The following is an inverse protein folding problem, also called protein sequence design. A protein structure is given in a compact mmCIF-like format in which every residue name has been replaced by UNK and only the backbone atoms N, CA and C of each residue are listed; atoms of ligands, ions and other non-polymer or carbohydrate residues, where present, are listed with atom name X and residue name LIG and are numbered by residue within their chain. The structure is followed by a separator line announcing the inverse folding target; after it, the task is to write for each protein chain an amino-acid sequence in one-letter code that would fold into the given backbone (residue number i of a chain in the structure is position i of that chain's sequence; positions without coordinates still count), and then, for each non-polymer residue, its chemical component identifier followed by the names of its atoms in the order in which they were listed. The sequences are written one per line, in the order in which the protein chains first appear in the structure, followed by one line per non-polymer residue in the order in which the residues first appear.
data_IF_354992923061
#
_entry.id   IF_354992923061
#
_cell.length_a   1.000
_cell.length_b   1.000
_cell.length_c   1.000
_cell.angle_alpha   90.00
_cell.angle_beta   90.00
_cell.angle_gamma   90.00
#
_symmetry.space_group_name_H-M   'P 1'
#
loop_
_entity.id
_entity.type
_entity.pdbx_description
1 polymer ?
#
# COMPACT_ATOMS: atom_id res chain seq x y z
N UNK A 1 37.12 6.34 -37.64
CA UNK A 1 36.87 7.37 -37.19
C UNK A 1 35.24 6.71 -36.57
N UNK A 2 34.48 6.77 -37.16
CA UNK A 2 33.03 6.17 -37.14
C UNK A 2 33.25 4.93 -36.55
N UNK A 3 34.25 3.80 -36.39
CA UNK A 3 34.20 2.44 -35.68
C UNK A 3 34.58 3.03 -34.43
N UNK A 4 35.07 3.66 -33.95
CA UNK A 4 35.85 3.97 -32.89
C UNK A 4 34.26 4.49 -31.78
N UNK A 5 33.72 5.10 -32.73
CA UNK A 5 32.05 6.13 -32.01
C UNK A 5 30.98 5.01 -31.38
N UNK A 6 31.39 3.77 -32.64
CA UNK A 6 30.02 2.60 -32.74
C UNK A 6 30.43 1.75 -31.40
N UNK A 7 31.95 1.49 -31.36
CA UNK A 7 32.08 0.21 -30.21
C UNK A 7 32.08 1.44 -28.79
N UNK A 8 32.38 2.43 -28.80
CA UNK A 8 32.35 3.74 -27.40
C UNK A 8 30.52 3.72 -27.16
N UNK A 9 29.38 3.59 -27.97
CA UNK A 9 28.32 3.68 -27.48
C UNK A 9 27.69 2.20 -27.22
N UNK A 10 28.34 1.07 -27.91
CA UNK A 10 27.95 -0.28 -27.69
C UNK A 10 28.13 -0.34 -26.06
N UNK A 11 29.54 0.00 -25.49
CA UNK A 11 30.10 0.09 -24.13
C UNK A 11 29.18 0.71 -23.20
N UNK A 12 28.63 1.58 -23.65
CA UNK A 12 27.91 3.05 -22.73
C UNK A 12 26.56 1.81 -22.65
N UNK A 13 25.79 1.52 -23.45
CA UNK A 13 24.59 0.51 -23.04
C UNK A 13 24.63 -0.30 -22.52
N UNK A 14 25.91 -1.54 -22.54
CA UNK A 14 26.18 -2.67 -21.89
C UNK A 14 25.90 -2.04 -20.18
N UNK A 15 26.74 -1.09 -20.29
CA UNK A 15 27.04 -0.57 -18.35
C UNK A 15 25.59 -0.55 -17.88
N UNK A 16 24.82 0.53 -18.32
CA UNK A 16 23.20 0.77 -18.04
C UNK A 16 22.21 -0.29 -18.19
N UNK A 17 22.38 -1.28 -19.58
CA UNK A 17 21.72 -2.56 -18.99
C UNK A 17 21.86 -2.91 -17.92
N UNK A 18 23.59 -3.36 -17.63
CA UNK A 18 23.64 -4.18 -16.44
C UNK A 18 23.37 -3.47 -15.49
N UNK A 19 23.85 -2.34 -15.03
CA UNK A 19 23.03 -1.63 -13.66
C UNK A 19 21.66 -1.42 -13.85
N UNK A 20 20.83 -1.36 -14.59
CA UNK A 20 19.27 -1.61 -14.68
C UNK A 20 19.34 -2.84 -14.19
N UNK A 21 20.39 -3.83 -14.82
CA UNK A 21 19.60 -5.35 -14.22
C UNK A 21 20.04 -5.87 -12.70
N UNK A 22 21.16 -5.47 -12.44
CA UNK A 22 21.24 -5.28 -11.43
C UNK A 22 20.21 -4.51 -10.48
N UNK A 23 19.69 -3.55 -10.65
CA UNK A 23 18.69 -3.00 -9.79
C UNK A 23 17.31 -3.85 -10.05
N UNK A 24 16.90 -4.15 -10.62
CA UNK A 24 15.79 -4.83 -10.64
C UNK A 24 15.82 -6.06 -9.63
N UNK A 25 17.02 -6.77 -10.03
CA UNK A 25 17.13 -8.22 -9.13
C UNK A 25 17.51 -8.17 -7.98
N UNK A 26 17.93 -7.15 -7.19
CA UNK A 26 18.36 -6.40 -5.78
C UNK A 26 16.58 -6.14 -5.40
N UNK A 27 16.02 -5.46 -6.42
CA UNK A 27 14.68 -5.06 -5.56
C UNK A 27 13.26 -6.29 -5.97
N UNK A 28 13.59 -6.61 -6.92
CA UNK A 28 12.90 -8.62 -6.35
C UNK A 28 12.89 -9.15 -5.26
N UNK A 29 14.37 -9.11 -4.88
CA UNK A 29 15.08 -9.88 -3.77
C UNK A 29 14.41 -9.24 -2.59
N UNK A 30 14.72 -8.14 -2.35
CA UNK A 30 13.57 -7.12 -1.53
C UNK A 30 12.74 -7.44 -1.37
N UNK A 31 11.85 -7.03 -2.48
CA UNK A 31 10.25 -7.56 -2.58
C UNK A 31 10.02 -8.88 -1.99
N UNK A 32 10.57 -10.07 -2.16
CA UNK A 32 10.42 -11.44 -1.86
C UNK A 32 10.71 -11.74 -0.67
N UNK A 33 11.93 -11.00 -0.28
CA UNK A 33 12.42 -11.02 1.45
C UNK A 33 10.77 -10.64 2.08
N UNK A 34 10.62 -9.43 1.95
CA UNK A 34 9.20 -8.64 2.80
C UNK A 34 8.40 -9.34 2.49
N UNK A 35 8.12 -10.35 1.36
CA UNK A 35 6.80 -10.75 1.10
C UNK A 35 6.57 -12.16 2.13
N UNK A 36 8.36 -12.84 2.51
CA UNK A 36 8.15 -14.25 3.24
C UNK A 36 8.01 -14.00 4.50
N UNK A 37 8.32 -12.51 4.81
CA UNK A 37 8.60 -11.97 6.81
C UNK A 37 6.57 -12.16 6.41
N UNK A 38 6.02 -11.27 5.85
CA UNK A 38 4.87 -11.24 5.84
C UNK A 38 3.76 -12.21 5.70
N UNK A 39 4.26 -13.03 5.29
CA UNK A 39 3.21 -14.11 4.41
C UNK A 39 2.54 -14.77 5.74
N UNK A 40 3.39 -14.91 7.06
CA UNK A 40 2.45 -15.30 7.95
C UNK A 40 1.37 -15.28 8.53
N UNK A 41 1.24 -13.86 8.61
CA UNK A 41 0.29 -12.38 8.57
C UNK A 41 -0.72 -12.68 7.98
N UNK A 42 -0.24 -12.28 6.76
CA UNK A 42 -1.21 -12.15 5.91
C UNK A 42 -1.99 -13.16 5.32
N UNK A 43 -1.71 -14.27 6.11
CA UNK A 43 -2.41 -16.05 5.75
C UNK A 43 -3.75 -16.03 6.73
N UNK A 44 -3.53 -15.24 8.02
CA UNK A 44 -4.25 -15.27 9.05
C UNK A 44 -5.16 -13.98 8.95
N UNK A 45 -4.77 -13.17 8.53
CA UNK A 45 -5.95 -11.53 8.10
C UNK A 45 -6.51 -12.07 6.85
N UNK A 46 -5.96 -12.17 5.78
CA UNK A 46 -6.60 -12.21 4.70
C UNK A 46 -7.07 -12.97 4.03
N UNK A 47 -6.83 -14.29 4.72
CA UNK A 47 -7.65 -15.36 4.22
C UNK A 47 -8.57 -16.18 5.10
N UNK A 48 -8.39 -16.12 6.15
CA UNK A 48 -9.63 -16.16 7.45
C UNK A 48 -11.09 -15.67 7.43
N UNK A 49 -11.26 -14.48 6.43
CA UNK A 49 -11.85 -13.30 6.92
C UNK A 49 -12.86 -13.76 5.66
N UNK A 50 -14.15 -13.55 5.66
CA UNK A 50 -15.01 -14.03 4.55
C UNK A 50 -15.10 -12.74 3.11
N UNK A 51 -14.02 -11.75 3.91
CA UNK A 51 -14.28 -10.24 3.01
C UNK A 51 -13.58 -10.71 1.53
N UNK A 52 -14.28 -11.20 0.34
CA UNK A 52 -14.09 -11.55 -1.18
C UNK A 52 -13.45 -10.57 -1.71
N UNK A 53 -13.76 -8.76 -1.45
CA UNK A 53 -13.49 -8.23 -2.73
C UNK A 53 -12.23 -7.70 -2.40
N UNK A 54 -11.69 -7.22 -0.84
CA UNK A 54 -10.39 -6.47 -0.94
C UNK A 54 -9.01 -7.60 -0.85
N UNK A 55 -9.57 -8.35 -0.45
CA UNK A 55 -8.60 -9.93 -0.55
C UNK A 55 -7.93 -10.07 -2.23
N UNK A 56 -8.83 -10.41 -3.14
CA UNK A 56 -8.81 -10.75 -4.32
C UNK A 56 -8.26 -9.16 -4.95
N UNK A 57 -8.35 -8.42 -4.66
CA UNK A 57 -7.72 -7.07 -5.27
C UNK A 57 -6.40 -6.91 -4.72
N UNK A 58 -6.02 -7.69 -3.60
CA UNK A 58 -4.51 -7.35 -3.08
C UNK A 58 -3.48 -8.71 -3.53
N UNK A 59 -4.75 -9.91 -3.74
CA UNK A 59 -3.63 -10.53 -4.34
C UNK A 59 -3.70 -10.96 -5.79
N UNK A 60 -4.18 -10.48 -6.48
CA UNK A 60 -3.91 -9.74 -8.01
C UNK A 60 -3.25 -9.00 -7.84
N UNK A 61 -2.86 -7.71 -7.03
CA UNK A 61 -1.68 -7.08 -6.92
C UNK A 61 -0.31 -7.24 -6.97
N UNK A 62 -0.34 -8.49 -5.65
CA UNK A 62 1.15 -9.57 -5.60
C UNK A 62 1.43 -10.34 -7.05
N UNK A 63 0.41 -11.35 -7.30
CA UNK A 63 0.52 -11.99 -8.22
C UNK A 63 1.40 -11.23 -9.37
N UNK A 64 0.37 -10.03 -9.69
CA UNK A 64 1.03 -8.86 -11.08
C UNK A 64 2.51 -8.51 -10.89
N UNK A 65 2.55 -7.93 -9.39
CA UNK A 65 3.97 -8.08 -9.21
C UNK A 65 4.96 -9.16 -9.53
N UNK A 66 5.01 -10.24 -8.79
CA UNK A 66 5.25 -11.21 -9.33
C UNK A 66 5.62 -11.86 -10.53
N UNK A 67 4.76 -11.81 -10.98
CA UNK A 67 4.75 -11.84 -12.54
C UNK A 67 5.48 -10.90 -14.16
N UNK A 68 5.33 -9.42 -13.06
CA UNK A 68 5.70 -8.87 -13.86
C UNK A 68 7.56 -8.32 -13.54
N UNK A 69 8.15 -8.82 -12.35
CA UNK A 69 9.47 -9.65 -12.05
C UNK A 69 10.16 -10.80 -12.67
N UNK A 70 8.95 -11.64 -12.73
CA UNK A 70 9.42 -12.75 -13.66
C UNK A 70 9.82 -13.07 -14.79
N UNK A 71 8.65 -11.46 -15.88
CA UNK A 71 8.82 -11.49 -16.99
C UNK A 71 10.06 -10.63 -17.00
N UNK A 72 10.14 -10.03 -16.41
CA UNK A 72 11.54 -8.71 -16.81
C UNK A 72 12.70 -9.43 -16.01
N UNK A 73 13.11 -10.59 -15.42
CA UNK A 73 14.39 -11.41 -15.47
C UNK A 73 14.08 -12.60 -16.62
N UNK A 74 13.10 -12.75 -16.88
CA UNK A 74 12.86 -14.05 -18.19
C UNK A 74 13.66 -13.02 -19.93
N UNK A 75 13.28 -11.41 -19.88
CA UNK A 75 13.55 -10.76 -20.79
C UNK A 75 14.93 -10.70 -21.03
N UNK A 76 15.56 -10.71 -19.46
CA UNK A 76 17.38 -10.22 -19.25
C UNK A 76 17.80 -11.39 -19.94
N UNK A 77 17.76 -12.80 -19.68
CA UNK A 77 18.31 -14.11 -19.47
C UNK A 77 18.90 -14.29 -21.05
N UNK A 78 18.36 -13.42 -21.97
CA UNK A 78 18.78 -13.25 -23.89
C UNK A 78 18.43 -14.36 -24.41
N UNK A 79 17.04 -14.63 -24.14
CA UNK A 79 16.37 -15.48 -24.79
C UNK A 79 16.76 -15.59 -26.75
N UNK A 80 16.42 -16.47 -27.41
CA UNK A 80 15.96 -16.74 -28.58
C UNK A 80 15.04 -15.68 -28.84
N UNK A 81 14.91 -14.78 -29.95
CA UNK A 81 14.07 -13.84 -30.59
C UNK A 81 12.68 -13.79 -30.49
N UNK A 82 12.51 -15.20 -30.75
CA UNK A 82 11.14 -15.59 -30.99
C UNK A 82 10.38 -15.62 -29.22
N UNK A 83 10.98 -16.09 -28.32
CA UNK A 83 10.93 -16.30 -26.40
C UNK A 83 10.36 -14.98 -26.02
N UNK A 84 11.49 -13.62 -26.57
CA UNK A 84 11.23 -12.52 -26.28
C UNK A 84 10.03 -11.32 -26.52
N UNK A 85 9.59 -12.41 -28.06
CA UNK A 85 8.69 -11.69 -28.60
C UNK A 85 7.42 -12.16 -27.83
N UNK A 86 7.53 -13.35 -26.99
CA UNK A 86 6.00 -13.47 -25.91
C UNK A 86 6.37 -13.42 -24.74
N UNK A 87 7.41 -12.89 -24.27
CA UNK A 87 8.01 -12.45 -22.67
C UNK A 87 7.44 -10.82 -22.84
N UNK A 88 7.86 -10.41 -23.66
CA UNK A 88 7.62 -8.70 -23.63
C UNK A 88 6.19 -8.45 -23.49
N UNK A 89 5.47 -8.53 -24.02
CA UNK A 89 3.81 -8.56 -24.03
C UNK A 89 3.54 -9.02 -22.75
N UNK A 90 4.06 -10.19 -22.08
CA UNK A 90 3.17 -10.64 -20.63
C UNK A 90 4.19 -9.48 -19.45
N UNK A 91 5.01 -9.42 -19.65
CA UNK A 91 6.22 -7.87 -18.88
C UNK A 91 5.41 -6.93 -19.19
N UNK A 92 4.97 -5.77 -20.15
CA UNK A 92 3.92 -5.21 -20.44
C UNK A 92 2.73 -5.13 -20.01
N UNK A 93 1.94 -5.84 -20.01
CA UNK A 93 0.65 -6.54 -19.61
C UNK A 93 0.47 -6.37 -18.36
N UNK A 94 1.55 -6.76 -17.48
CA UNK A 94 1.57 -7.32 -15.50
C UNK A 94 2.26 -5.57 -15.21
N UNK A 95 3.21 -5.31 -16.02
CA UNK A 95 3.15 -3.60 -16.06
C UNK A 95 1.82 -2.87 -15.62
N UNK A 96 0.97 -2.75 -16.57
CA UNK A 96 -0.41 -2.28 -17.09
C UNK A 96 -1.27 -3.21 -16.09
N UNK A 97 -1.49 -3.85 -15.67
CA UNK A 97 -1.78 -4.33 -14.53
C UNK A 97 -1.89 -3.78 -13.05
N UNK A 98 -0.39 -4.16 -12.95
CA UNK A 98 -0.01 -3.19 -11.34
C UNK A 98 -0.62 -1.97 -10.89
N UNK A 99 -0.09 -1.33 -12.35
CA UNK A 99 -0.22 0.21 -12.29
C UNK A 99 -1.96 0.50 -12.17
N UNK A 100 -2.80 -0.49 -13.09
CA UNK A 100 -4.43 -0.09 -12.67
C UNK A 100 -4.53 -0.89 -11.83
N UNK A 101 -4.37 -1.69 -10.87
CA UNK A 101 -4.52 -2.07 -9.53
C UNK A 101 -4.04 -0.89 -8.46
N UNK A 102 -3.06 -0.28 -8.77
CA UNK A 102 -2.06 0.73 -7.59
C UNK A 102 -3.17 1.93 -7.74
N UNK A 103 -3.65 2.29 -9.04
CA UNK A 103 -4.57 3.32 -9.26
C UNK A 103 -6.09 2.96 -8.33
N UNK A 104 -6.78 1.75 -8.80
CA UNK A 104 -7.70 1.30 -8.00
C UNK A 104 -7.49 1.55 -6.71
N UNK A 105 -6.70 1.05 -5.84
CA UNK A 105 -6.17 1.20 -4.51
C UNK A 105 -6.29 2.32 -3.94
N UNK A 106 -5.42 3.31 -4.30
CA UNK A 106 -5.56 4.75 -4.07
C UNK A 106 -6.37 5.53 -4.57
N UNK A 107 -7.32 5.34 -5.58
CA UNK A 107 -8.60 6.11 -5.84
C UNK A 107 -9.64 5.40 -4.67
N UNK A 108 -10.08 4.02 -4.21
CA UNK A 108 -10.51 3.70 -2.82
C UNK A 108 -10.08 4.21 -1.92
N UNK A 109 -8.78 4.16 -1.71
CA UNK A 109 -8.33 5.02 0.21
C UNK A 109 -8.44 6.66 -0.24
N UNK A 110 -9.01 7.51 -0.92
CA UNK A 110 -9.22 8.64 -1.36
C UNK A 110 -10.82 9.02 -1.35
N UNK A 111 -10.96 7.79 -1.60
CA UNK A 111 -12.76 7.55 -1.38
C UNK A 111 -13.10 7.47 -0.32
N UNK A 112 -12.66 6.36 0.63
CA UNK A 112 -12.85 6.62 2.02
C UNK A 112 -12.68 7.62 2.41
N UNK A 113 -11.76 8.60 2.61
CA UNK A 113 -11.31 9.19 3.07
C UNK A 113 -11.93 10.52 3.09
N UNK A 114 -12.93 10.52 1.58
CA UNK A 114 -13.46 12.03 1.41
C UNK A 114 -15.20 11.65 1.71
N UNK A 115 -15.47 10.37 1.93
CA UNK A 115 -16.53 10.05 2.69
C UNK A 115 -17.19 10.64 3.66
N UNK A 116 -16.34 11.23 4.78
CA UNK A 116 -16.69 11.10 5.83
C UNK A 116 -16.59 12.86 5.67
N UNK A 117 -16.55 13.56 4.47
CA UNK A 117 -16.48 14.75 4.50
C UNK A 117 -17.23 15.37 3.51
N UNK A 118 -17.74 14.43 2.64
CA UNK A 118 -19.40 14.80 1.76
C UNK A 118 -18.64 14.31 -0.07
N UNK A 119 -20.04 13.71 0.10
CA UNK A 119 -19.88 12.57 -1.33
C UNK A 119 -19.17 12.77 -2.24
N UNK A 120 -18.05 13.65 -2.21
CA UNK A 120 -17.62 13.91 -4.13
C UNK A 120 -16.74 12.83 -4.37
N UNK A 121 -16.98 12.41 -5.58
CA UNK A 121 -16.69 11.40 -6.61
C UNK A 121 -15.69 11.62 -7.16
N UNK A 122 -15.48 13.21 -7.36
CA UNK A 122 -14.45 13.94 -8.56
C UNK A 122 -13.64 13.22 -8.24
N UNK A 123 -12.84 13.56 -6.74
CA UNK A 123 -10.96 13.58 -6.58
C UNK A 123 -10.69 12.17 -6.63
N UNK A 124 -11.24 11.48 -6.13
CA UNK A 124 -10.93 9.82 -6.57
C UNK A 124 -10.71 9.89 -8.16
N UNK A 125 -11.77 10.17 -8.90
CA UNK A 125 -11.85 9.88 -10.38
C UNK A 125 -10.74 10.66 -11.17
N UNK A 126 -10.56 12.04 -10.64
CA UNK A 126 -9.29 12.73 -11.33
C UNK A 126 -8.08 11.89 -10.74
N UNK A 127 -7.97 11.62 -9.42
CA UNK A 127 -6.74 10.65 -9.33
C UNK A 127 -6.58 9.18 -10.06
N UNK A 128 -7.86 8.61 -10.03
CA UNK A 128 -7.84 7.32 -11.61
C UNK A 128 -7.25 7.84 -12.60
N UNK A 129 -7.75 8.65 -13.03
CA UNK A 129 -7.20 9.29 -14.81
C UNK A 129 -6.06 9.45 -14.78
N UNK A 130 -5.53 10.09 -13.55
CA UNK A 130 -3.96 10.71 -13.96
C UNK A 130 -2.71 9.47 -13.96
N UNK A 131 -3.44 8.34 -13.71
CA UNK A 131 -2.76 6.87 -13.47
C UNK A 131 -2.62 6.34 -14.04
N UNK A 132 -3.91 6.36 -15.60
CA UNK A 132 -4.11 6.02 -16.42
C UNK A 132 -3.16 6.06 -17.52
N UNK A 133 -2.40 7.09 -17.52
CA UNK A 133 -1.58 7.49 -18.82
C UNK A 133 -0.10 6.16 -18.33
N UNK A 134 0.14 6.15 -17.58
CA UNK A 134 1.08 4.86 -17.27
C UNK A 134 0.47 3.34 -17.85
N UNK A 135 -0.65 3.04 -17.65
CA UNK A 135 -1.25 1.76 -19.01
C UNK A 135 -1.31 2.12 -20.06
N UNK A 136 -1.61 3.49 -20.51
CA UNK A 136 -1.72 3.62 -21.99
C UNK A 136 -0.11 3.46 -22.74
N UNK A 137 0.76 4.03 -22.16
CA UNK A 137 1.96 4.03 -22.23
C UNK A 137 2.42 2.30 -22.52
N UNK A 138 2.48 1.94 -22.05
CA UNK A 138 2.98 -0.22 -21.59
C UNK A 138 1.34 -0.63 -22.69
N UNK A 139 0.61 -0.14 -23.36
CA UNK A 139 0.29 -0.56 -24.47
C UNK A 139 0.96 -0.24 -25.66
N UNK A 140 1.09 1.13 -25.67
CA UNK A 140 1.83 1.57 -27.00
C UNK A 140 2.75 1.59 -27.16
N UNK A 141 4.12 1.00 -25.99
CA UNK A 141 5.08 0.33 -26.11
C UNK A 141 5.16 -1.13 -27.08
N UNK A 142 4.45 -1.89 -26.46
CA UNK A 142 4.24 -3.05 -27.18
C UNK A 142 3.66 -2.64 -28.74
N UNK A 143 2.80 -2.05 -29.03
CA UNK A 143 2.44 -1.83 -30.33
C UNK A 143 3.58 -1.23 -31.17
N UNK A 144 4.63 -0.42 -30.52
CA UNK A 144 5.73 0.07 -31.31
C UNK A 144 6.95 -0.97 -31.48
N UNK A 145 7.25 -1.96 -30.67
CA UNK A 145 7.93 -2.64 -30.37
C UNK A 145 8.88 -3.18 -31.42
N UNK A 146 9.47 -3.42 -32.09
CA UNK A 146 10.15 -4.01 -33.03
C UNK A 146 11.14 -4.88 -32.68
N UNK A 147 11.13 -6.12 -33.40
CA UNK A 147 12.36 -7.24 -32.41
C UNK A 147 13.70 -7.48 -33.88
N UNK A 148 14.29 -7.58 -33.75
CA UNK A 148 15.71 -7.33 -34.83
C UNK A 148 16.79 -8.81 -33.86
N UNK A 149 16.80 -9.79 -34.59
CA UNK A 149 18.21 -10.70 -34.88
C UNK A 149 19.78 -10.03 -34.50
N UNK A 150 20.28 -10.30 -33.54
CA UNK A 150 21.61 -10.03 -33.68
C UNK A 150 22.43 -11.14 -33.18
N UNK A 151 23.81 -10.84 -33.38
CA UNK A 151 24.99 -11.75 -33.31
C UNK A 151 25.41 -11.68 -31.52
N UNK A 152 25.54 -13.32 -31.25
CA UNK A 152 26.27 -13.44 -30.13
C UNK A 152 27.48 -12.60 -29.77
N UNK A 153 27.04 -11.69 -28.01
CA UNK A 153 26.39 -12.15 -26.66
C UNK A 153 24.73 -12.29 -26.81
N UNK A 154 24.29 -10.98 -27.83
CA UNK A 154 22.87 -10.33 -27.78
C UNK A 154 22.23 -11.32 -28.63
N UNK A 155 21.09 -11.79 -28.61
CA UNK A 155 20.40 -12.51 -29.65
C UNK A 155 19.12 -11.91 -30.42
N UNK A 156 18.64 -11.06 -29.48
CA UNK A 156 18.13 -10.11 -29.91
C UNK A 156 17.98 -8.67 -29.38
N UNK A 157 17.80 -7.79 -30.44
CA UNK A 157 17.55 -6.40 -29.77
C UNK A 157 16.18 -6.14 -30.43
N UNK A 158 16.09 -5.46 -29.07
CA UNK A 158 14.17 -4.93 -28.86
C UNK A 158 14.52 -3.23 -29.11
N UNK A 159 14.07 -3.11 -30.16
CA UNK A 159 14.10 -1.36 -30.42
C UNK A 159 12.94 -0.81 -30.87
N UNK A 160 12.45 -0.10 -30.22
CA UNK A 160 11.60 1.09 -30.55
C UNK A 160 11.74 2.40 -31.23
N UNK A 161 10.76 2.31 -32.22
CA UNK A 161 11.06 2.88 -33.39
C UNK A 161 10.95 4.51 -33.31
N UNK A 162 10.42 4.59 -32.57
CA UNK A 162 10.27 6.39 -32.00
C UNK A 162 10.49 6.63 -30.63
N UNK A 163 12.03 6.49 -30.10
CA UNK A 163 12.79 6.83 -28.85
C UNK A 163 12.35 8.20 -28.68
N UNK A 164 12.12 9.15 -29.55
CA UNK A 164 11.66 10.74 -28.87
C UNK A 164 10.22 10.23 -28.20
N UNK A 165 9.16 9.42 -29.09
CA UNK A 165 7.69 9.64 -28.56
C UNK A 165 8.20 8.99 -27.58
N UNK A 166 8.57 8.03 -27.38
CA UNK A 166 9.01 7.10 -25.47
C UNK A 166 9.53 8.17 -24.89
N UNK A 167 10.20 8.90 -24.91
CA UNK A 167 10.87 10.05 -24.16
C UNK A 167 9.76 11.16 -23.63
N UNK A 168 9.20 11.53 -24.73
CA UNK A 168 8.39 12.36 -24.08
C UNK A 168 6.97 11.96 -23.72
N UNK A 169 6.60 10.81 -23.91
CA UNK A 169 5.18 9.97 -23.12
C UNK A 169 5.95 9.68 -21.49
N UNK A 170 7.00 9.30 -21.30
CA UNK A 170 7.99 9.01 -19.65
C UNK A 170 7.52 10.27 -19.39
N UNK A 171 8.29 11.26 -19.49
CA UNK A 171 8.03 12.62 -19.07
C UNK A 171 6.08 12.78 -18.61
N UNK A 172 5.75 12.91 -19.69
CA UNK A 172 4.36 13.25 -19.06
C UNK A 172 3.62 11.84 -18.26
N UNK A 173 3.89 10.89 -18.28
CA UNK A 173 3.28 9.40 -17.21
C UNK A 173 3.85 9.94 -15.90
N UNK A 174 5.17 10.60 -16.11
CA UNK A 174 6.05 10.57 -14.32
C UNK A 174 5.29 11.87 -14.29
N UNK A 175 5.05 13.32 -14.75
CA UNK A 175 4.45 14.17 -14.25
C UNK A 175 3.33 13.67 -13.56
N UNK A 176 2.32 13.14 -14.21
CA UNK A 176 0.94 12.64 -13.98
C UNK A 176 0.81 12.03 -12.63
N UNK A 177 1.88 10.81 -12.42
CA UNK A 177 1.89 10.61 -11.25
C UNK A 177 1.97 11.36 -10.13
N UNK A 178 3.19 12.32 -10.43
CA UNK A 178 3.65 13.02 -9.07
C UNK A 178 2.27 14.13 -9.00
N UNK A 179 1.94 14.47 -10.02
CA UNK A 179 0.88 15.01 -10.13
C UNK A 179 -0.75 14.51 -8.72
N UNK A 180 -0.59 12.82 -9.25
CA UNK A 180 -1.54 11.88 -8.29
C UNK A 180 -1.28 12.26 -6.93
N UNK A 181 0.17 11.63 -6.86
CA UNK A 181 0.66 11.44 -5.35
C UNK A 181 0.31 12.64 -4.40
N UNK A 182 0.67 14.11 -5.33
CA UNK A 182 0.41 15.38 -4.51
C UNK A 182 -0.91 15.30 -4.38
N UNK A 183 -1.84 14.68 -5.03
CA UNK A 183 -3.55 15.27 -5.04
C UNK A 183 -3.43 14.18 -3.71
N UNK A 184 -3.40 13.15 -3.79
CA UNK A 184 -3.40 12.10 -2.70
C UNK A 184 -3.13 12.56 -1.11
N UNK A 185 -1.75 13.26 -1.20
CA UNK A 185 -1.07 13.70 -0.12
C UNK A 185 -1.86 14.61 0.49
N UNK A 186 -2.12 15.93 -0.64
CA UNK A 186 -3.08 17.20 0.11
C UNK A 186 -4.44 16.56 0.38
N UNK A 187 -5.21 15.78 0.11
CA UNK A 187 -6.47 15.24 0.18
C UNK A 187 -6.11 14.70 1.45
N UNK A 188 -5.24 13.47 2.01
CA UNK A 188 -4.99 13.02 2.93
C UNK A 188 -4.87 13.93 3.80
N UNK A 189 -3.89 15.11 4.06
CA UNK A 189 -3.43 15.83 4.75
C UNK A 189 -5.02 16.54 5.15
N UNK A 190 -5.57 17.54 4.28
CA UNK A 190 -6.64 17.94 4.41
C UNK A 190 -8.09 17.14 5.77
N UNK A 191 -8.03 16.15 4.90
CA UNK A 191 -9.16 15.38 5.93
C UNK A 191 -8.22 14.70 7.73
N UNK A 192 -7.02 14.83 7.59
CA UNK A 192 -6.45 14.36 9.21
C UNK A 192 -5.95 16.05 9.44
N UNK A 193 -5.98 17.17 8.92
CA UNK A 193 -5.87 18.63 9.49
C UNK A 193 -7.05 19.05 10.83
N UNK A 194 -8.10 18.77 10.99
CA UNK A 194 -8.91 19.38 11.70
C UNK A 194 -9.09 18.29 12.86
N UNK A 195 -8.91 16.74 12.96
CA UNK A 195 -8.55 16.35 13.75
C UNK A 195 -7.14 16.51 14.70
N UNK A 196 -6.15 16.82 14.07
CA UNK A 196 -4.96 17.60 14.79
C UNK A 196 -4.92 18.59 15.34
N UNK A 197 -5.58 20.03 14.74
CA UNK A 197 -6.39 21.19 15.72
C UNK A 197 -7.04 20.76 17.01
N UNK A 198 -8.12 20.08 16.37
CA UNK A 198 -8.67 19.44 17.77
C UNK A 198 -8.05 18.72 18.89
N UNK A 199 -7.39 17.92 18.53
CA UNK A 199 -5.78 17.06 19.46
C UNK A 199 -5.02 18.42 20.44
N UNK A 200 -4.59 19.24 19.53
CA UNK A 200 -3.66 20.87 20.34
C UNK A 200 -4.37 21.30 21.23
N UNK A 201 -5.92 21.77 20.92
CA UNK A 201 -6.85 22.37 21.69
C UNK A 201 -6.83 22.17 23.36
N UNK A 202 -7.29 20.62 23.45
CA UNK A 202 -7.44 19.90 24.23
C UNK A 202 -6.14 19.24 25.05
N UNK A 203 -5.88 20.24 26.34
CA UNK A 203 -4.67 19.63 27.09
C UNK A 203 -4.54 18.69 28.13
N UNK A 204 -5.13 17.47 27.26
CA UNK A 204 -4.52 16.12 27.95
C UNK A 204 -3.44 15.81 27.11
N UNK A 205 -2.79 15.40 29.40
CA UNK A 205 -1.93 15.24 29.31
C UNK A 205 -1.06 14.02 28.57
N UNK A 206 -1.94 12.84 28.33
CA UNK A 206 -1.90 11.56 28.42
C UNK A 206 -2.59 10.21 27.38
N UNK A 207 -3.06 10.61 26.28
CA UNK A 207 -3.15 9.99 24.66
C UNK A 207 -2.94 10.62 24.11
N UNK A 208 -2.66 11.82 23.53
CA UNK A 208 -1.96 12.15 22.42
C UNK A 208 -0.92 11.65 21.55
N UNK A 209 -0.06 11.11 22.33
CA UNK A 209 0.94 10.69 22.03
C UNK A 209 0.76 9.57 20.91
N UNK A 210 0.18 8.83 21.06
CA UNK A 210 -0.29 7.49 19.66
C UNK A 210 -0.84 7.93 18.93
N UNK A 211 -1.58 8.69 18.81
CA UNK A 211 -2.78 9.22 17.25
C UNK A 211 -1.81 10.46 16.64
N UNK A 212 -0.72 11.24 17.33
CA UNK A 212 0.24 11.98 17.16
C UNK A 212 1.07 11.45 16.47
N UNK A 213 1.88 10.20 16.78
CA UNK A 213 2.89 8.95 16.23
C UNK A 213 2.43 8.51 15.07
N UNK A 214 0.56 8.05 14.92
CA UNK A 214 0.23 7.42 13.70
C UNK A 214 -0.26 8.14 12.75
N UNK A 215 -0.24 9.59 13.57
CA UNK A 215 -0.45 10.71 12.05
C UNK A 215 0.97 11.23 11.62
N UNK A 216 1.86 11.25 12.76
CA UNK A 216 3.14 11.68 11.91
C UNK A 216 3.44 10.34 10.97
N UNK A 217 3.97 9.46 11.43
CA UNK A 217 4.03 8.14 10.27
C UNK A 217 3.29 8.57 8.96
N UNK A 218 1.76 7.88 8.99
CA UNK A 218 0.98 8.11 7.72
C UNK A 218 1.18 9.59 7.07
N UNK A 219 1.74 10.77 7.12
CA UNK A 219 1.91 12.08 6.37
C UNK A 219 3.20 11.80 6.21
N UNK A 220 4.45 11.50 6.46
CA UNK A 220 6.00 11.42 6.58
C UNK A 220 5.91 10.19 5.57
N UNK A 221 5.16 8.93 5.47
CA UNK A 221 5.56 7.53 4.35
C UNK A 221 4.58 9.10 3.14
N UNK A 222 4.05 9.49 3.11
CA UNK A 222 3.35 10.49 2.12
C UNK A 222 4.58 11.01 1.22
N UNK A 223 4.90 12.06 1.91
CA UNK A 223 5.56 13.18 1.59
C UNK A 223 7.28 12.29 1.18
N UNK A 224 7.84 11.18 1.64
CA UNK A 224 8.57 10.38 1.36
C UNK A 224 8.43 9.96 0.13
N UNK A 225 7.05 9.69 -0.20
CA UNK A 225 6.57 9.08 -1.98
C UNK A 225 6.83 9.92 -2.32
N UNK A 226 6.05 11.23 -1.95
CA UNK A 226 6.50 12.38 -3.30
C UNK A 226 7.95 12.77 -3.22
N UNK A 227 8.94 13.22 -2.39
CA UNK A 227 10.24 13.18 -2.48
C UNK A 227 10.72 12.70 -3.27
N UNK A 228 10.71 11.19 -3.24
CA UNK A 228 11.57 10.08 -3.62
C UNK A 228 11.09 10.06 -5.08
N UNK A 229 9.71 10.63 -5.75
CA UNK A 229 9.20 10.50 -7.29
C UNK A 229 9.71 11.53 -7.69
N UNK A 230 9.76 12.92 -7.23
CA UNK A 230 10.56 13.96 -7.28
C UNK A 230 12.25 13.49 -7.94
N UNK A 231 12.97 12.89 -6.83
CA UNK A 231 14.31 12.54 -7.01
C UNK A 231 14.50 11.22 -8.45
N UNK A 232 13.11 10.87 -8.57
CA UNK A 232 13.28 10.09 -10.07
C UNK A 232 13.16 11.01 -11.00
N UNK A 233 12.21 11.72 -11.07
CA UNK A 233 11.82 12.66 -12.61
C UNK A 233 13.44 13.08 -12.25
N UNK A 234 14.05 13.93 -11.39
CA UNK A 234 14.93 15.11 -11.54
C UNK A 234 16.65 13.83 -12.11
N UNK A 235 16.80 12.45 -11.45
CA UNK A 235 17.49 12.18 -11.62
C UNK A 235 17.68 11.50 -13.30
N UNK A 236 16.37 10.51 -13.67
CA UNK A 236 16.12 10.74 -15.36
C UNK A 236 16.33 11.66 -15.56
N UNK A 237 16.12 13.27 -15.64
CA UNK A 237 16.49 14.78 -16.67
C UNK A 237 18.00 14.56 -16.42
N UNK A 238 18.08 14.35 -15.66
CA UNK A 238 19.96 14.19 -15.32
C UNK A 238 20.70 13.26 -15.83
N UNK A 239 20.05 12.07 -16.25
CA UNK A 239 20.66 10.69 -16.67
C UNK A 239 21.58 10.38 -15.19
N UNK A 240 21.22 10.69 -14.07
CA UNK A 240 22.35 10.20 -12.95
C UNK A 240 22.12 9.38 -12.12
N UNK A 241 20.58 8.64 -12.09
CA UNK A 241 20.30 7.17 -11.90
C UNK A 241 19.34 6.65 -12.28
N UNK A 242 20.22 4.95 -13.19
CA UNK A 242 19.21 4.63 -14.04
C UNK A 242 17.98 3.44 -12.88
N UNK A 243 18.11 3.70 -11.69
CA UNK A 243 17.36 2.76 -10.81
C UNK A 243 16.50 2.99 -10.26
N UNK A 244 15.60 3.69 -11.03
CA UNK A 244 14.10 4.22 -10.73
C UNK A 244 13.26 2.95 -10.41
N UNK A 245 13.57 1.68 -10.82
CA UNK A 245 12.92 0.30 -10.32
C UNK A 245 12.84 0.28 -8.84
N UNK A 246 13.76 0.79 -7.94
CA UNK A 246 13.80 0.90 -6.72
C UNK A 246 12.69 1.18 -6.17
N UNK A 247 12.15 2.91 -6.52
CA UNK A 247 11.67 4.37 -5.82
C UNK A 247 10.12 3.06 -6.00
N UNK A 248 10.03 2.60 -7.05
CA UNK A 248 8.17 2.49 -7.58
C UNK A 248 7.91 1.23 -6.66
N UNK A 249 8.72 0.28 -6.01
CA UNK A 249 8.85 -0.49 -5.26
C UNK A 249 8.80 -0.57 -3.59
N UNK A 250 9.77 -0.18 -3.51
CA UNK A 250 9.55 0.53 -2.14
C UNK A 250 9.07 1.27 -2.07
N UNK A 251 7.93 2.41 -2.69
CA UNK A 251 6.99 2.90 -2.79
C UNK A 251 5.61 1.89 -2.19
N UNK A 252 5.48 0.90 -2.70
CA UNK A 252 4.39 -0.38 -2.58
C UNK A 252 4.93 -0.98 -1.56
N UNK A 253 6.11 -0.84 -1.05
CA UNK A 253 6.41 -1.90 0.28
C UNK A 253 6.35 -0.91 1.64
N UNK A 254 6.47 0.51 1.49
CA UNK A 254 6.06 1.28 2.42
C UNK A 254 4.45 1.59 2.64
N UNK A 255 3.86 1.59 1.46
CA UNK A 255 2.30 1.72 1.78
C UNK A 255 1.39 0.81 2.00
N UNK A 256 2.46 -0.79 2.04
CA UNK A 256 1.33 -1.71 2.86
C UNK A 256 1.92 -1.90 4.05
N UNK A 257 2.88 -1.58 4.23
CA UNK A 257 3.51 -1.63 5.62
C UNK A 257 2.10 -0.45 7.05
N UNK A 258 1.85 0.59 6.07
CA UNK A 258 1.09 1.58 6.61
C UNK A 258 0.06 1.15 6.63
N UNK A 259 -0.79 0.43 5.56
CA UNK A 259 -2.34 -0.13 6.08
C UNK A 259 -2.41 -1.44 6.78
N UNK A 260 -1.34 -2.08 7.48
CA UNK A 260 -0.74 -2.93 8.72
C UNK A 260 -1.55 -2.20 9.83
N UNK A 261 -1.28 -0.78 10.00
CA UNK A 261 -1.19 0.09 11.12
C UNK A 261 -2.21 0.36 11.73
N UNK A 262 -2.97 0.46 10.78
CA UNK A 262 -4.92 1.08 10.76
C UNK A 262 -5.83 0.12 11.21
N UNK A 263 -5.49 -1.27 10.98
CA UNK A 263 -6.59 -2.22 11.64
C UNK A 263 -6.81 -3.24 12.55
N UNK A 264 -5.98 -2.56 13.73
CA UNK A 264 -5.99 -2.91 15.14
C UNK A 264 -6.90 -1.57 15.94
N UNK A 265 -8.29 -1.91 15.97
CA UNK A 265 -9.47 -1.21 16.89
C UNK A 265 -8.52 -2.27 18.16
N UNK A 266 -7.96 -1.27 19.07
CA UNK A 266 -7.36 -1.41 20.37
C UNK A 266 -8.92 -2.17 20.99
N UNK A 267 -9.21 -3.56 21.10
CA UNK A 267 -10.26 -3.67 21.54
C UNK A 267 -10.46 -2.78 22.82
N UNK A 268 -11.58 -2.06 23.28
CA UNK A 268 -11.44 -1.23 24.29
C UNK A 268 -11.31 -2.59 25.62
N UNK A 269 -11.31 -3.72 25.13
CA UNK A 269 -11.56 -4.52 26.92
C UNK A 269 -10.29 -5.06 26.95
N UNK A 270 -9.32 -4.30 26.97
CA UNK A 270 -7.93 -4.76 27.60
C UNK A 270 -7.53 -3.42 27.88
N UNK A 271 -7.90 -2.06 27.94
CA UNK A 271 -7.92 -1.02 28.74
C UNK A 271 -8.37 -0.66 30.14
N UNK A 272 -9.23 -1.78 30.34
CA UNK A 272 -9.97 -1.71 31.47
C UNK A 272 -9.65 -2.50 32.81
N UNK A 273 -8.37 -3.42 32.79
CA UNK A 273 -7.68 -4.40 33.51
C UNK A 273 -6.42 -3.56 34.33
N UNK A 274 -6.69 -2.05 33.93
CA UNK A 274 -5.88 -1.00 34.29
C UNK A 274 -6.53 -0.52 35.96
N UNK A 275 -6.55 -1.61 36.76
CA UNK A 275 -6.93 -1.36 37.99
C UNK A 275 -5.83 -0.51 38.90
N UNK A 276 -5.68 0.64 38.70
CA UNK A 276 -4.98 1.32 39.73
C UNK A 276 -5.36 1.16 41.05
N UNK A 277 -4.24 0.72 41.41
CA UNK A 277 -4.31 -0.03 43.42
C UNK A 277 -4.38 1.30 43.52
N UNK A 278 -5.65 1.51 44.60
CA UNK A 278 -5.94 2.54 45.31
C UNK A 278 -4.99 2.29 46.56
N UNK A 279 -3.91 3.40 46.79
CA UNK A 279 -2.83 3.18 47.70
C UNK A 279 -3.26 3.36 49.50
N UNK A 280 -4.51 3.36 49.45
CA UNK A 280 -5.47 3.75 50.31
C UNK A 280 -5.94 2.65 51.03
N UNK A 281 -6.06 1.13 51.16
CA UNK A 281 -6.66 0.26 51.06
C UNK A 281 -6.13 -0.98 52.16
N UNK A 282 -6.86 -1.09 53.27
CA UNK A 282 -5.91 -1.52 54.96
C UNK A 282 -6.32 -2.75 54.31
N UNK A 283 -4.43 -3.47 54.88
CA UNK A 283 -4.37 -4.74 54.75
C UNK A 283 -5.49 -5.49 56.14
N UNK A 284 -6.13 -6.25 55.47
CA UNK A 284 -7.16 -7.42 56.24
C UNK A 284 -6.59 -8.78 56.54
N UNK A 285 -6.60 -9.36 57.46
CA UNK A 285 -5.69 -10.23 58.03
C UNK A 285 -5.87 -11.71 57.16
N UNK A 286 -4.66 -12.60 56.76
CA UNK A 286 -4.94 -13.84 56.96
C UNK A 286 -5.66 -15.30 57.42
N UNK A 287 -6.18 -16.07 57.11
CA UNK A 287 -6.70 -17.19 57.83
C UNK A 287 -6.07 -18.37 57.79
N UNK A 288 -5.72 -18.74 59.09
CA UNK A 288 -4.84 -20.32 58.71
C UNK A 288 -5.86 -21.29 58.20
N UNK A 289 -5.26 -22.41 57.77
CA UNK A 289 -5.60 -23.65 57.36
C UNK A 289 -6.67 -23.94 58.35
N UNK A 290 -7.49 -25.36 57.52
CA UNK A 290 -8.03 -26.14 58.09
C UNK A 290 -8.88 -27.11 57.25
N UNK A 291 -8.30 -28.37 56.93
CA UNK A 291 -8.60 -30.46 56.87
C UNK A 291 -9.92 -30.91 56.33
N UNK A 292 -10.03 -31.21 54.89
CA UNK A 292 -10.64 -32.33 54.48
C UNK A 292 -12.05 -32.09 55.00
N UNK A 293 -13.27 -32.52 54.29
CA UNK A 293 -13.78 -33.76 54.36
C UNK A 293 -14.91 -33.99 52.48
N UNK A 294 -15.22 -35.54 52.73
CA UNK A 294 -15.57 -35.90 51.00
C UNK A 294 -17.04 -35.96 50.93
N UNK A 295 -17.20 -35.90 49.92
CA UNK A 295 -18.41 -36.35 49.37
C UNK A 295 -20.41 -35.77 49.44
N UNK A 296 -21.02 -35.94 48.24
CA UNK A 296 -22.18 -36.32 48.42
C UNK A 296 -23.06 -35.02 47.78
N UNK A 297 -23.19 -35.54 46.17
CA UNK A 297 -25.11 -35.95 45.10
C UNK A 297 -25.98 -34.72 46.70
N UNK A 298 -26.41 -33.63 45.55
CA UNK A 298 -27.64 -33.87 45.29
C UNK A 298 -28.26 -32.64 44.55
N UNK A 299 -29.43 -33.30 43.96
CA UNK A 299 -30.68 -32.30 43.06
C UNK A 299 -31.32 -31.40 44.03
N UNK A 300 -31.45 -29.91 43.35
CA UNK A 300 -32.85 -29.23 43.60
C UNK A 300 -32.58 -28.04 42.88
N UNK A 301 -33.77 -27.76 42.06
CA UNK A 301 -34.66 -26.93 41.82
C UNK A 301 -34.19 -25.69 41.50
N UNK A 302 -34.75 -25.44 40.38
CA UNK A 302 -34.52 -24.42 39.69
C UNK A 302 -36.37 -23.50 40.25
N UNK A 303 -35.94 -22.27 41.29
CA UNK A 303 -36.80 -21.81 41.45
C UNK A 303 -36.62 -20.21 41.65
N UNK A 304 -37.62 -19.54 40.65
CA UNK A 304 -37.54 -18.23 40.05
C UNK A 304 -38.33 -17.84 41.76
N UNK A 305 -37.36 -16.39 42.10
CA UNK A 305 -38.43 -14.88 41.97
C UNK A 305 -37.59 -14.18 42.66
N UNK A 306 -38.19 -12.55 41.97
CA UNK A 306 -37.75 -11.38 42.35
C UNK A 306 -35.83 -11.26 42.86
N UNK A 307 -36.16 -9.67 42.16
CA UNK A 307 -36.45 -8.70 42.82
C UNK A 307 -36.27 -7.44 42.01
N UNK A 308 -37.47 -6.69 41.46
CA UNK A 308 -37.51 -5.54 41.12
C UNK A 308 -36.42 -3.98 41.52
N UNK A 309 -35.49 -3.87 40.87
CA UNK A 309 -35.18 -2.16 41.23
C UNK A 309 -35.54 -1.16 39.46
N UNK A 310 -36.10 -0.86 39.84
CA UNK A 310 -36.09 0.57 38.85
C UNK A 310 -34.70 1.35 38.61
N UNK A 311 -34.27 1.60 37.38
CA UNK A 311 -33.20 2.67 37.24
C UNK A 311 -33.72 3.19 36.20
N UNK A 312 -33.68 4.72 36.03
CA UNK A 312 -34.22 5.70 35.02
C UNK A 312 -33.59 5.40 33.44
N UNK A 313 -34.40 5.81 32.69
CA UNK A 313 -34.41 5.91 31.29
C UNK A 313 -33.10 7.03 30.62
N UNK A 314 -32.04 7.10 30.54
CA UNK A 314 -31.02 8.06 30.41
C UNK A 314 -31.32 7.48 28.59
N UNK A 315 -31.88 8.85 28.05
CA UNK A 315 -32.16 9.00 26.79
C UNK A 315 -30.85 9.41 25.92
N UNK A 316 -30.05 8.54 25.53
CA UNK A 316 -28.69 8.54 25.02
C UNK A 316 -29.58 8.99 23.44
N UNK A 317 -29.10 9.76 23.08
CA UNK A 317 -29.82 10.87 22.05
C UNK A 317 -29.86 9.92 20.36
N UNK A 318 -30.79 9.44 19.76
CA UNK A 318 -30.27 8.69 18.67
C UNK A 318 -29.92 9.26 17.27
N UNK A 319 -28.79 8.72 16.46
CA UNK A 319 -27.96 9.17 15.49
C UNK A 319 -28.64 10.51 14.80
N UNK A 320 -27.83 11.04 14.04
CA UNK A 320 -28.06 11.66 13.16
C UNK A 320 -27.97 10.79 11.84
N UNK A 321 -29.38 10.24 11.07
CA UNK A 321 -29.27 9.96 9.58
C UNK A 321 -28.55 10.93 9.14
N UNK A 322 -27.70 10.97 7.99
CA UNK A 322 -27.06 11.62 6.82
C UNK A 322 -28.78 10.95 5.81
N UNK A 323 -29.82 11.78 6.13
CA UNK A 323 -30.90 11.95 4.89
C UNK A 323 -30.58 12.93 3.61
N UNK A 324 -29.93 12.96 3.03
CA UNK A 324 -29.76 13.82 1.40
C UNK A 324 -31.16 13.50 0.87
N UNK A 325 -32.00 14.43 0.73
CA UNK A 325 -32.95 14.69 0.14
C UNK A 325 -32.63 15.71 -1.32
N UNK A 326 -32.69 14.38 -2.33
CA UNK A 326 -32.93 15.59 -3.76
C UNK A 326 -34.12 15.04 -4.27
N UNK A 327 -34.92 15.79 -4.94
CA UNK A 327 -36.28 16.42 -5.52
C UNK A 327 -36.38 17.62 -5.22
N UNK A 328 -36.08 18.08 -6.28
CA UNK A 328 -36.50 18.64 -7.74
C UNK A 328 -35.66 18.47 -9.13
#
# INVERSE_FOLDING_TARGET
MMSVSYESAKAFTWDTYFVQNCCTAATFSVYLYDRLLTFSREVDVIWRLPTRSFSCLYAALHVSAILYFAANIATWAGLDCQRDRLVYPVYAASWCTLSTLLAVITALRIYGVNCCVGRRWLVPAVVFALFLPSSAFAIVSVLYTFYQPTPYPIRCLIDSTRFFFTMRYEIIVRACSIVADSVVLLVTWRATYPNYKQARGINLKTPILLTQQLLKDGTLHFLVLLVLNVVVLSSWALNALECSMFVDIFVIGIREASSYNSNCPSTPSQMSDLYFLDPNQPSTPEPEDGVLDLADNNNGSWDDDYFDNDDPVIHIFPGNPCVGEHSV
#
